data_IF_086507776356
#
_entry.id   IF_086507776356
#
_cell.length_a   1.000
_cell.length_b   1.000
_cell.length_c   1.000
_cell.angle_alpha   90.00
_cell.angle_beta   90.00
_cell.angle_gamma   90.00
#
_symmetry.space_group_name_H-M   'P 1'
#
loop_
_entity.id
_entity.type
_entity.pdbx_description
1 polymer ?
#
# COMPACT_ATOMS: atom_id res chain seq x y z
N UNK A 1 -9.44 -24.31 5.84
CA UNK A 1 -9.17 -23.07 6.93
C UNK A 1 -9.81 -21.46 7.22
N UNK A 2 -10.02 -21.27 8.32
CA UNK A 2 -10.65 -19.82 9.06
C UNK A 2 -10.79 -18.66 8.41
N UNK A 3 -11.87 -18.26 7.71
CA UNK A 3 -11.41 -17.02 7.14
C UNK A 3 -11.68 -16.04 7.97
N UNK A 4 -10.53 -15.19 7.73
CA UNK A 4 -10.04 -14.33 8.74
C UNK A 4 -10.30 -12.91 7.89
N UNK A 5 -10.86 -11.78 8.63
CA UNK A 5 -11.00 -10.75 7.87
C UNK A 5 -10.73 -9.46 8.95
N UNK A 6 -9.69 -8.84 8.58
CA UNK A 6 -9.51 -7.64 8.80
C UNK A 6 -10.39 -6.56 8.41
N UNK A 7 -10.77 -5.44 8.94
CA UNK A 7 -11.93 -4.15 8.94
C UNK A 7 -10.67 -2.83 9.41
N UNK A 8 -11.08 -2.11 8.84
CA UNK A 8 -10.27 -0.68 9.15
C UNK A 8 -11.46 0.56 8.73
N UNK A 9 -11.38 1.34 10.20
CA UNK A 9 -12.07 2.87 10.29
C UNK A 9 -11.33 3.76 10.45
N UNK A 10 -11.72 4.79 9.95
CA UNK A 10 -11.12 6.10 10.80
C UNK A 10 -11.86 6.41 12.36
N UNK A 11 -11.03 6.57 13.75
CA UNK A 11 -11.60 7.07 14.56
C UNK A 11 -11.99 8.44 14.56
N UNK A 12 -13.56 8.59 15.09
CA UNK A 12 -14.48 8.98 15.43
C UNK A 12 -13.57 10.45 15.38
N UNK A 13 -12.99 10.74 16.56
CA UNK A 13 -12.38 12.18 16.88
C UNK A 13 -11.12 12.34 17.28
N UNK A 14 -10.10 11.65 16.55
CA UNK A 14 -8.83 11.53 16.45
C UNK A 14 -8.52 10.95 14.61
N UNK A 15 -6.75 11.45 14.52
CA UNK A 15 -6.55 11.32 13.26
C UNK A 15 -5.94 9.86 13.46
N UNK A 16 -6.35 8.83 14.05
CA UNK A 16 -5.84 7.62 14.26
C UNK A 16 -7.13 7.17 13.61
N UNK A 17 -6.12 5.24 13.07
CA UNK A 17 -6.98 4.80 11.87
C UNK A 17 -7.25 3.05 12.91
N UNK A 18 -8.20 2.76 12.50
CA UNK A 18 -8.43 1.41 13.81
C UNK A 18 -8.27 0.08 12.80
N UNK A 19 -7.89 -0.98 13.42
CA UNK A 19 -7.74 -2.30 12.72
C UNK A 19 -8.77 -3.43 13.88
N UNK A 20 -9.97 -3.87 12.93
CA UNK A 20 -10.56 -4.91 13.98
C UNK A 20 -10.31 -6.20 13.18
N UNK A 21 -9.47 -7.03 13.61
CA UNK A 21 -9.52 -7.99 13.20
C UNK A 21 -10.63 -9.75 13.80
N UNK A 22 -11.09 -9.92 12.83
CA UNK A 22 -12.49 -10.93 13.30
C UNK A 22 -11.62 -12.31 12.23
N UNK A 23 -12.18 -13.48 13.17
CA UNK A 23 -11.78 -14.93 12.26
C UNK A 23 -13.71 -15.07 12.17
N UNK A 24 -13.86 -15.68 10.88
CA UNK A 24 -15.33 -16.31 11.25
C UNK A 24 -15.69 -17.84 10.69
N UNK A 25 -16.36 -18.42 11.74
CA UNK A 25 -16.43 -19.68 11.18
C UNK A 25 -17.52 -20.31 11.55
N UNK A 26 -18.10 -20.94 13.24
CA UNK A 26 -19.24 -21.63 13.00
C UNK A 26 -20.10 -20.20 14.37
N UNK A 27 -18.83 -19.66 14.81
CA UNK A 27 -18.60 -18.48 15.83
C UNK A 27 -17.88 -17.09 15.50
N UNK A 28 -18.41 -15.63 15.32
CA UNK A 28 -17.19 -15.25 15.22
C UNK A 28 -16.39 -15.01 16.25
N UNK A 29 -15.29 -15.03 16.04
CA UNK A 29 -14.24 -14.37 17.39
C UNK A 29 -13.27 -13.17 16.70
N UNK A 30 -12.91 -12.61 17.83
CA UNK A 30 -12.25 -10.92 17.34
C UNK A 30 -11.06 -11.12 18.07
N UNK A 31 -9.97 -10.11 17.52
CA UNK A 31 -8.36 -9.99 18.57
C UNK A 31 -8.93 -8.83 19.69
N UNK A 32 -8.45 -9.36 20.66
CA UNK A 32 -8.62 -8.66 21.62
C UNK A 32 -7.22 -7.46 21.94
N UNK A 33 -6.04 -7.68 22.68
CA UNK A 33 -5.32 -6.66 22.92
C UNK A 33 -4.15 -7.42 22.44
N UNK A 34 -3.18 -6.37 21.38
CA UNK A 34 -2.09 -6.75 20.78
C UNK A 34 -0.78 -6.22 21.79
N UNK A 35 0.01 -7.20 22.05
CA UNK A 35 0.97 -7.83 23.08
C UNK A 35 2.21 -7.24 22.21
N UNK A 36 3.09 -6.48 22.84
CA UNK A 36 4.63 -6.54 22.08
C UNK A 36 5.57 -7.28 22.96
N UNK A 37 6.17 -8.00 22.62
CA UNK A 37 7.10 -8.92 23.24
C UNK A 37 8.45 -7.95 22.89
N UNK A 38 9.63 -8.45 23.69
CA UNK A 38 11.27 -7.74 23.57
C UNK A 38 11.60 -8.63 22.94
N UNK A 39 12.33 -8.65 21.56
CA UNK A 39 13.13 -9.67 20.93
C UNK A 39 14.41 -9.82 20.88
N UNK A 40 15.24 -10.90 21.37
CA UNK A 40 16.68 -10.90 21.59
C UNK A 40 17.64 -11.57 20.70
N UNK A 41 18.50 -11.04 20.34
CA UNK A 41 19.31 -11.92 19.19
C UNK A 41 19.41 -13.46 19.24
N UNK A 42 19.79 -13.90 20.25
CA UNK A 42 19.25 -15.36 20.50
C UNK A 42 17.89 -15.91 19.77
N UNK A 43 16.15 -15.09 19.76
CA UNK A 43 15.33 -15.37 19.68
C UNK A 43 15.23 -16.23 18.37
N UNK A 44 15.76 -15.85 17.14
CA UNK A 44 16.01 -15.90 15.72
C UNK A 44 14.62 -15.21 15.44
N UNK A 45 14.44 -15.50 14.19
CA UNK A 45 13.38 -14.86 13.33
C UNK A 45 11.82 -14.91 13.63
N UNK A 46 11.18 -14.20 14.42
CA UNK A 46 9.51 -14.74 15.03
C UNK A 46 8.63 -14.76 13.67
N UNK A 47 7.68 -15.57 13.76
CA UNK A 47 6.56 -15.86 12.78
C UNK A 47 5.69 -14.54 12.94
N UNK A 48 5.08 -14.52 11.64
CA UNK A 48 4.39 -13.13 11.49
C UNK A 48 3.17 -13.03 12.17
N UNK A 49 2.59 -11.89 12.98
CA UNK A 49 1.83 -12.09 13.77
C UNK A 49 0.35 -12.44 12.97
N UNK A 50 0.30 -11.83 11.50
CA UNK A 50 -0.72 -11.85 11.28
C UNK A 50 -0.76 -12.74 9.65
N UNK A 51 -1.68 -13.93 9.79
CA UNK A 51 -1.70 -14.47 7.69
C UNK A 51 -2.56 -14.37 7.52
N UNK A 52 -3.22 -13.59 6.54
CA UNK A 52 -4.46 -13.61 6.32
C UNK A 52 -4.19 -14.24 4.44
N UNK A 53 -5.24 -14.20 3.61
CA UNK A 53 -5.09 -14.51 2.58
C UNK A 53 -5.41 -13.74 1.09
N UNK A 54 -5.48 -13.74 0.12
CA UNK A 54 -5.41 -12.64 -0.92
C UNK A 54 -6.71 -11.66 -0.93
N UNK A 55 -7.60 -12.69 -0.91
CA UNK A 55 -8.87 -11.70 -0.72
C UNK A 55 -9.00 -11.03 0.66
N UNK A 56 -8.46 -11.41 1.73
CA UNK A 56 -8.73 -10.58 2.93
C UNK A 56 -8.10 -9.24 2.70
N UNK A 57 -6.73 -9.35 1.77
CA UNK A 57 -5.94 -8.39 1.68
C UNK A 57 -6.10 -7.35 1.11
N UNK A 58 -7.17 -7.38 -0.45
CA UNK A 58 -7.62 -6.94 -0.99
C UNK A 58 -8.92 -6.10 -0.30
N UNK A 59 -9.70 -6.66 0.25
CA UNK A 59 -10.53 -6.00 1.24
C UNK A 59 -10.09 -5.02 2.51
N UNK A 60 -8.88 -5.07 3.13
CA UNK A 60 -8.38 -4.36 3.54
C UNK A 60 -8.05 -3.29 3.00
N UNK A 61 -7.64 -2.71 1.94
CA UNK A 61 -6.95 -2.34 1.34
C UNK A 61 -7.92 -1.32 0.35
N UNK A 62 -8.76 -2.09 0.28
CA UNK A 62 -10.35 -1.33 0.14
C UNK A 62 -11.04 -0.51 0.78
N UNK A 63 -10.61 -1.05 2.48
CA UNK A 63 -11.32 -0.65 3.16
C UNK A 63 -10.31 0.84 3.98
N UNK A 64 -8.69 0.55 3.78
CA UNK A 64 -7.55 1.85 3.97
C UNK A 64 -8.16 2.51 2.78
N UNK A 65 -8.69 2.43 1.89
CA UNK A 65 -9.00 3.23 0.54
C UNK A 65 -10.03 4.09 0.89
N UNK A 66 -11.01 3.22 1.54
CA UNK A 66 -12.18 4.28 1.73
C UNK A 66 -12.31 5.27 2.83
N UNK A 67 -11.04 4.71 4.00
CA UNK A 67 -10.90 5.49 5.18
C UNK A 67 -9.98 6.82 4.60
N UNK A 68 -9.64 6.89 3.21
CA UNK A 68 -8.42 7.94 2.83
C UNK A 68 -7.31 7.87 3.01
N UNK A 69 -6.87 6.40 3.44
CA UNK A 69 -5.31 5.99 3.69
C UNK A 69 -5.35 5.45 1.84
N UNK A 70 -4.15 5.80 1.79
CA UNK A 70 -3.02 5.82 0.22
C UNK A 70 -1.73 5.47 0.39
N UNK A 71 -1.50 4.51 -0.50
CA UNK A 71 0.18 4.78 -0.84
C UNK A 71 0.44 6.11 -0.61
N UNK A 72 1.76 6.75 -0.05
CA UNK A 72 2.36 7.71 0.18
C UNK A 72 2.43 8.22 -1.23
N UNK A 73 3.66 6.86 -2.05
CA UNK A 73 3.49 6.85 -3.43
C UNK A 73 2.89 6.63 -4.33
N UNK A 74 1.38 6.68 -3.67
CA UNK A 74 -0.20 6.38 -4.82
C UNK A 74 -0.93 7.15 -4.90
N UNK A 75 -0.45 8.72 -4.37
CA UNK A 75 -0.92 9.90 -4.33
C UNK A 75 -1.04 10.69 -5.28
N UNK A 76 -0.74 10.32 -6.26
CA UNK A 76 -1.08 10.00 -7.94
C UNK A 76 -0.33 10.60 -9.01
N UNK A 77 1.06 10.61 -9.00
CA UNK A 77 2.00 11.28 -9.58
C UNK A 77 3.35 10.60 -9.90
N UNK A 78 3.95 10.20 -8.60
CA UNK A 78 5.60 9.65 -8.83
C UNK A 78 5.83 8.99 -10.27
N UNK A 79 5.25 7.70 -10.34
CA UNK A 79 5.00 6.96 -11.75
C UNK A 79 4.55 7.58 -13.18
N UNK A 80 3.14 8.82 -13.16
CA UNK A 80 3.22 9.26 -14.12
C UNK A 80 3.89 10.83 -14.32
N UNK A 81 4.08 11.00 -13.57
CA UNK A 81 5.53 11.86 -13.97
C UNK A 81 6.58 11.84 -14.00
N UNK A 82 7.56 10.37 -13.75
CA UNK A 82 8.20 9.92 -14.23
C UNK A 82 8.24 9.98 -15.39
N UNK A 83 7.31 9.01 -16.19
CA UNK A 83 6.80 8.56 -17.02
C UNK A 83 6.46 10.09 -18.41
N UNK A 84 5.51 10.68 -17.72
CA UNK A 84 5.65 12.08 -18.18
C UNK A 84 7.14 13.13 -18.54
N UNK A 85 8.27 12.78 -17.61
CA UNK A 85 8.97 13.59 -17.42
C UNK A 85 10.38 12.78 -18.78
N UNK A 86 10.44 11.44 -18.96
CA UNK A 86 11.00 10.62 -19.72
C UNK A 86 10.52 11.12 -21.07
N UNK A 87 9.01 11.14 -21.05
CA UNK A 87 8.43 11.32 -22.35
C UNK A 87 8.79 12.63 -22.84
N UNK A 88 9.02 13.94 -21.93
CA UNK A 88 9.40 14.77 -22.72
C UNK A 88 10.79 15.32 -23.00
N UNK A 89 11.95 14.10 -21.91
CA UNK A 89 13.14 14.35 -22.78
C UNK A 89 13.17 13.68 -23.84
N UNK A 90 12.64 12.47 -24.42
CA UNK A 90 12.44 11.75 -25.58
C UNK A 90 12.15 12.53 -26.74
N UNK A 91 10.74 13.50 -26.51
CA UNK A 91 10.29 14.21 -27.61
C UNK A 91 11.38 15.41 -27.59
N UNK A 92 11.90 16.24 -26.43
CA UNK A 92 12.81 16.80 -26.65
C UNK A 92 14.34 16.02 -27.79
N UNK A 93 14.89 15.06 -27.56
CA UNK A 93 15.62 14.71 -28.09
C UNK A 93 15.59 14.42 -29.66
N UNK A 94 14.39 14.05 -30.33
CA UNK A 94 13.43 14.23 -31.66
C UNK A 94 13.86 15.79 -31.92
N UNK A 95 12.88 16.33 -31.73
CA UNK A 95 13.35 17.62 -31.73
C UNK A 95 14.62 18.36 -32.12
N UNK A 96 15.31 18.33 -31.06
CA UNK A 96 17.09 18.66 -31.36
C UNK A 96 17.86 18.36 -32.24
N UNK A 97 17.28 16.87 -32.45
CA UNK A 97 18.32 15.98 -33.97
C UNK A 97 17.52 16.75 -34.69
N UNK A 98 16.29 16.84 -35.30
CA UNK A 98 15.16 17.35 -36.70
C UNK A 98 16.16 18.72 -36.65
N UNK A 99 16.33 19.58 -35.94
CA UNK A 99 16.57 20.78 -35.82
C UNK A 99 17.99 20.92 -36.86
N UNK A 100 18.69 20.12 -35.81
CA UNK A 100 20.07 19.98 -36.18
C UNK A 100 20.57 19.71 -37.68
N UNK A 101 19.72 18.93 -38.29
CA UNK A 101 20.05 18.08 -39.41
C UNK A 101 19.31 19.36 -40.72
N UNK A 102 18.35 20.07 -40.32
CA UNK A 102 17.99 21.27 -41.04
C UNK A 102 19.26 22.26 -41.25
N UNK A 103 19.86 22.50 -40.34
CA UNK A 103 20.89 23.56 -40.28
C UNK A 103 22.07 23.20 -41.27
N UNK A 104 22.63 21.84 -41.24
CA UNK A 104 23.74 21.24 -42.42
C UNK A 104 23.26 21.05 -43.45
N UNK A 105 21.96 21.75 -44.33
CA UNK A 105 21.89 21.96 -45.78
C UNK A 105 21.97 22.98 -46.91
#
# INVERSE_FOLDING_TARGET
MNKISVLAQRAAWSPRFELLIISDTATTHAVGEVIFQELREADGIPNASLQIDYEAAQALMDQLWNCGIRPTEGSGSAGSLLATQNHLADMRKIAFTALKMDGQK
#
